data_IF_644687548766
#
_entry.id   IF_644687548766
#
_cell.length_a   1.000
_cell.length_b   1.000
_cell.length_c   1.000
_cell.angle_alpha   90.00
_cell.angle_beta   90.00
_cell.angle_gamma   90.00
#
_symmetry.space_group_name_H-M   'P 1'
#
loop_
_entity.id
_entity.type
_entity.pdbx_description
1 polymer ?
#
# COMPACT_ATOMS: atom_id res chain seq x y z
N UNK A 1 -12.74 16.59 -8.63
CA UNK A 1 -11.16 16.94 -8.20
C UNK A 1 -10.25 15.34 -8.02
N UNK A 2 -9.15 15.64 -8.86
CA UNK A 2 -8.55 15.15 -8.34
C UNK A 2 -7.66 14.96 -7.61
N UNK A 3 -8.07 14.24 -6.02
CA UNK A 3 -7.17 14.79 -5.16
C UNK A 3 -5.55 13.76 -5.42
N UNK A 4 -5.52 12.72 -6.33
CA UNK A 4 -4.47 11.81 -6.01
C UNK A 4 -3.20 12.14 -5.71
N UNK A 5 -2.54 13.33 -6.29
CA UNK A 5 -1.31 13.77 -6.04
C UNK A 5 -1.02 13.99 -4.63
N UNK A 6 -2.18 15.01 -3.89
CA UNK A 6 -1.70 15.24 -2.61
C UNK A 6 -2.04 14.00 -1.68
N UNK A 7 -2.68 13.08 -2.11
CA UNK A 7 -2.75 11.79 -1.46
C UNK A 7 -1.93 11.04 -1.50
N UNK A 8 -1.15 10.84 -2.26
CA UNK A 8 0.19 10.38 -2.63
C UNK A 8 1.24 11.05 -2.04
N UNK A 9 1.22 12.04 -2.07
CA UNK A 9 2.19 12.73 -0.47
C UNK A 9 2.04 13.08 0.37
N UNK A 10 0.76 12.57 0.94
CA UNK A 10 0.42 12.23 2.30
C UNK A 10 1.20 11.46 2.87
N UNK A 11 0.94 10.01 1.95
CA UNK A 11 1.14 8.67 2.52
C UNK A 11 2.60 8.94 2.49
N UNK A 12 3.42 9.62 1.33
CA UNK A 12 4.87 9.25 1.62
C UNK A 12 5.44 10.32 3.16
N UNK A 13 4.69 11.20 3.32
CA UNK A 13 4.91 12.06 4.66
C UNK A 13 4.56 11.13 5.97
N UNK A 14 3.38 10.82 5.70
CA UNK A 14 3.61 9.69 6.69
C UNK A 14 4.06 8.41 7.21
N UNK A 15 4.23 7.99 5.70
CA UNK A 15 5.38 7.01 6.22
C UNK A 15 6.98 7.22 6.51
N UNK A 16 7.27 8.50 5.80
CA UNK A 16 8.30 9.13 6.71
C UNK A 16 8.77 9.52 7.80
N UNK A 17 7.81 10.11 8.28
CA UNK A 17 7.27 10.48 9.49
C UNK A 17 7.10 9.91 10.93
N UNK A 18 7.02 8.33 10.22
CA UNK A 18 6.60 7.42 10.81
C UNK A 18 7.98 6.44 11.46
N UNK A 19 8.75 6.08 10.38
CA UNK A 19 9.74 5.68 10.42
C UNK A 19 11.35 6.68 10.13
N UNK A 20 11.76 6.84 11.79
CA UNK A 20 13.10 7.45 11.64
C UNK A 20 14.10 7.25 10.60
N UNK A 21 14.25 5.46 10.49
CA UNK A 21 15.23 5.16 9.80
C UNK A 21 15.23 4.96 8.24
N UNK A 22 13.97 5.48 7.86
CA UNK A 22 13.62 5.66 6.05
C UNK A 22 14.31 7.49 6.10
N UNK A 23 13.96 8.13 6.73
CA UNK A 23 14.74 9.43 6.93
C UNK A 23 16.15 9.69 6.83
N UNK A 24 16.47 8.70 7.66
CA UNK A 24 17.92 8.58 7.39
C UNK A 24 18.55 8.09 5.94
N UNK A 25 17.88 6.91 5.46
CA UNK A 25 18.00 6.34 4.54
C UNK A 25 18.52 7.22 3.24
N UNK A 26 17.08 7.73 3.05
CA UNK A 26 16.51 8.64 2.33
C UNK A 26 17.31 10.00 2.41
N UNK A 27 17.92 10.29 3.46
CA UNK A 27 18.85 11.42 3.46
C UNK A 27 20.32 10.96 2.36
N UNK A 28 20.47 10.03 3.06
CA UNK A 28 21.91 9.33 2.46
C UNK A 28 22.11 9.24 1.21
N UNK A 29 20.89 8.55 0.39
CA UNK A 29 20.49 8.32 -0.77
C UNK A 29 20.13 9.95 -1.41
N UNK A 30 19.90 10.78 -0.99
CA UNK A 30 20.29 11.96 -1.34
C UNK A 30 21.56 12.63 -1.81
N UNK A 31 22.30 12.24 -0.63
CA UNK A 31 23.66 13.00 -0.17
C UNK A 31 24.54 12.12 -1.60
N UNK A 32 24.83 11.16 -1.37
CA UNK A 32 25.61 10.53 -2.24
C UNK A 32 25.80 10.12 -3.77
N UNK A 33 24.64 10.74 -4.52
CA UNK A 33 24.79 11.00 -5.83
C UNK A 33 23.46 10.62 -6.44
N UNK A 34 23.46 11.94 -8.20
CA UNK A 34 22.48 11.48 -8.95
C UNK A 34 20.85 11.57 -9.24
N UNK A 35 20.37 12.89 -7.97
CA UNK A 35 19.29 12.48 -7.98
C UNK A 35 18.74 14.14 -7.49
N UNK A 36 19.61 15.29 -8.51
CA UNK A 36 19.82 16.78 -8.28
C UNK A 36 18.38 16.67 -9.31
N UNK A 37 17.47 16.65 -9.16
CA UNK A 37 15.89 16.67 -10.01
C UNK A 37 15.41 15.22 -10.53
N UNK A 38 15.69 14.33 -10.15
CA UNK A 38 15.18 12.99 -10.41
C UNK A 38 14.05 12.99 -9.26
N UNK A 39 12.83 13.02 -9.35
CA UNK A 39 11.89 13.05 -8.03
C UNK A 39 12.09 11.62 -7.68
N UNK A 40 12.38 10.82 -6.69
CA UNK A 40 12.99 9.80 -6.09
C UNK A 40 11.64 8.60 -6.84
N UNK A 41 11.57 7.98 -7.68
CA UNK A 41 10.69 7.46 -8.59
C UNK A 41 10.40 6.38 -7.50
N UNK A 42 8.57 7.31 -7.36
CA UNK A 42 7.61 6.79 -6.34
C UNK A 42 7.56 5.38 -6.06
N UNK A 43 8.48 4.89 -4.85
CA UNK A 43 8.58 3.48 -4.52
C UNK A 43 6.82 2.69 -4.77
N UNK A 44 6.53 1.50 -4.71
CA UNK A 44 5.31 0.96 -4.94
C UNK A 44 5.21 1.04 -3.26
N UNK A 45 3.55 1.73 -3.24
CA UNK A 45 2.92 1.75 -2.09
C UNK A 45 2.45 0.30 -1.57
N UNK A 46 2.60 0.04 -0.31
CA UNK A 46 2.40 -1.24 -0.11
C UNK A 46 1.62 -1.35 1.59
N UNK A 47 0.45 -1.82 1.08
CA UNK A 47 -0.74 -1.93 2.78
C UNK A 47 -0.82 -3.09 2.78
N UNK A 48 -1.53 -3.46 3.74
CA UNK A 48 -2.30 -5.03 4.44
C UNK A 48 -3.58 -3.98 5.06
N UNK A 49 -4.61 -5.29 4.82
CA UNK A 49 -5.64 -5.13 5.16
C UNK A 49 -6.59 -6.71 5.66
N UNK A 50 -7.18 -6.50 6.31
CA UNK A 50 -8.30 -7.62 6.84
C UNK A 50 -9.28 -8.18 5.29
N UNK A 51 -9.66 -9.55 5.53
CA UNK A 51 -11.01 -10.20 4.57
C UNK A 51 -12.29 -9.43 5.23
N UNK A 52 -12.33 -8.27 5.46
CA UNK A 52 -13.91 -8.25 6.22
C UNK A 52 -14.40 -7.99 5.26
N UNK A 53 -15.94 -7.86 4.92
CA UNK A 53 -16.99 -6.51 4.32
C UNK A 53 -16.67 -5.64 4.44
N UNK A 54 -16.42 -5.00 5.46
CA UNK A 54 -16.31 -3.44 6.36
C UNK A 54 -15.06 -2.91 5.42
N UNK A 55 -13.32 -3.25 5.37
CA UNK A 55 -12.19 -3.10 5.70
C UNK A 55 -11.48 -4.27 4.47
N UNK A 56 -12.32 -4.70 3.68
CA UNK A 56 -11.57 -5.30 2.47
C UNK A 56 -10.54 -5.17 1.74
N UNK A 57 -9.77 -5.01 -0.05
CA UNK A 57 -9.31 -5.13 -0.67
C UNK A 57 -9.89 -3.86 -1.55
N UNK A 58 -11.35 -4.37 -1.74
CA UNK A 58 -12.04 -3.93 -2.47
C UNK A 58 -12.87 -2.94 -2.24
N UNK A 59 -12.98 -2.42 -0.97
CA UNK A 59 -12.85 -1.01 -0.14
C UNK A 59 -11.78 -0.45 -0.05
N UNK A 60 -10.66 -0.71 0.08
CA UNK A 60 -9.52 -0.12 -0.07
C UNK A 60 -8.79 0.68 -1.45
N UNK A 61 -9.25 -0.07 -2.59
CA UNK A 61 -9.10 0.02 -3.93
C UNK A 61 -10.09 1.01 -3.94
N UNK A 62 -11.41 0.93 -3.59
CA UNK A 62 -12.09 1.96 -4.57
C UNK A 62 -11.63 3.65 -4.57
N UNK A 63 -10.87 4.28 -3.88
CA UNK A 63 -10.18 5.48 -3.80
C UNK A 63 -9.44 5.39 -4.74
N UNK A 64 -8.35 4.54 -4.79
CA UNK A 64 -7.13 4.22 -5.96
C UNK A 64 -7.63 4.31 -7.58
N UNK A 65 -8.95 3.45 -7.50
CA UNK A 65 -9.53 3.00 -8.97
C UNK A 65 -10.74 4.35 -9.05
N UNK A 66 -11.38 4.91 -8.13
CA UNK A 66 -11.67 6.49 -8.35
C UNK A 66 -10.74 8.03 -9.12
N UNK A 67 -9.54 7.26 -8.86
CA UNK A 67 -8.57 8.07 -9.13
C UNK A 67 -7.31 7.86 -10.50
N UNK A 68 -8.25 6.45 -11.30
CA UNK A 68 -7.80 5.93 -12.14
C UNK A 68 -6.75 4.72 -12.47
N UNK A 69 -6.84 3.90 -11.12
CA UNK A 69 -6.21 2.85 -11.09
C UNK A 69 -7.05 1.70 -11.32
N UNK A 70 -5.88 0.80 -12.05
CA UNK A 70 -6.43 -0.65 -12.31
C UNK A 70 -6.00 -1.68 -11.55
N UNK A 71 -6.93 -2.67 -11.19
CA UNK A 71 -6.17 -3.84 -10.97
C UNK A 71 -5.20 -4.55 -11.99
N UNK A 72 -4.22 -5.33 -11.99
CA UNK A 72 -3.25 -5.65 -12.45
C UNK A 72 -2.75 -7.43 -12.53
N UNK A 73 -2.88 -7.46 -11.47
CA UNK A 73 -2.23 -8.72 -10.63
C UNK A 73 -3.16 -9.48 -9.67
N UNK A 74 -2.71 -10.53 -9.43
CA UNK A 74 -3.09 -11.58 -8.00
C UNK A 74 -2.42 -11.92 -7.74
N UNK A 75 -1.73 -12.22 -6.41
CA UNK A 75 -0.84 -13.70 -6.38
C UNK A 75 -1.43 -13.88 -5.00
N UNK A 76 -1.80 -15.49 -4.76
CA UNK A 76 -2.08 -16.20 -3.35
C UNK A 76 -0.88 -16.57 -2.64
N UNK A 77 -0.50 -16.50 -1.52
CA UNK A 77 0.09 -17.24 -0.45
C UNK A 77 -0.42 -17.41 1.02
N UNK A 78 -0.65 -18.86 0.50
CA UNK A 78 -1.64 -20.05 1.10
C UNK A 78 -0.91 -19.99 2.68
N UNK A 79 0.81 -20.24 2.70
CA UNK A 79 1.45 -20.10 3.80
C UNK A 79 1.15 -19.86 4.78
N UNK A 80 1.22 -17.95 4.64
CA UNK A 80 0.55 -16.99 5.00
C UNK A 80 -0.55 -16.69 5.51
N UNK A 81 -1.20 -17.42 4.98
CA UNK A 81 -3.09 -17.31 4.79
C UNK A 81 -3.35 -15.82 3.98
N UNK A 82 -2.87 -15.27 2.86
CA UNK A 82 -2.35 -13.84 2.20
C UNK A 82 -2.84 -13.91 1.20
N UNK A 83 -3.87 -12.86 0.31
CA UNK A 83 -3.73 -12.64 -1.00
C UNK A 83 -2.96 -11.39 -1.49
N UNK A 84 -2.74 -11.16 -2.27
CA UNK A 84 -1.99 -9.26 -2.50
C UNK A 84 -2.57 -9.44 -3.98
N UNK A 85 -3.09 -7.82 -4.27
CA UNK A 85 -3.45 -7.51 -5.47
C UNK A 85 -3.01 -6.07 -6.05
N UNK A 86 -2.26 -6.30 -7.27
CA UNK A 86 -1.34 -5.60 -7.72
C UNK A 86 -2.91 -4.27 -8.68
N UNK A 87 -2.22 -3.11 -8.27
CA UNK A 87 -2.93 -2.08 -8.91
C UNK A 87 -2.48 -1.05 -9.68
N UNK A 88 -2.57 -0.60 -10.97
CA UNK A 88 -1.34 0.19 -11.96
C UNK A 88 -1.97 1.58 -12.15
N UNK A 89 -1.95 3.09 -12.52
CA UNK A 89 -2.15 4.01 -13.20
C UNK A 89 -1.56 3.53 -14.11
N UNK A 90 -2.37 4.59 -15.71
CA UNK A 90 -2.17 4.64 -16.88
C UNK A 90 -0.91 5.49 -17.12
N UNK A 91 -0.94 6.46 -16.41
CA UNK A 91 0.76 7.19 -16.00
C UNK A 91 1.59 6.48 -15.38
N UNK A 92 2.47 6.20 -15.77
CA UNK A 92 3.75 5.12 -15.99
C UNK A 92 4.64 6.09 -14.61
N UNK A 93 4.43 7.28 -14.08
CA UNK A 93 5.51 8.02 -13.39
C UNK A 93 4.70 7.86 -11.79
N UNK A 94 3.45 7.43 -11.93
CA UNK A 94 3.01 7.13 -10.82
C UNK A 94 3.63 5.96 -9.90
N UNK A 95 3.36 5.81 -8.54
CA UNK A 95 3.33 4.63 -8.14
C UNK A 95 2.65 3.49 -8.23
N UNK A 96 2.91 2.24 -8.16
CA UNK A 96 2.13 0.90 -8.34
C UNK A 96 1.70 0.98 -6.75
N UNK A 97 0.65 0.33 -6.65
CA UNK A 97 0.08 -0.15 -5.56
C UNK A 97 -0.67 -1.40 -4.79
N UNK A 98 0.39 -2.36 -4.04
CA UNK A 98 -0.09 -3.42 -3.77
C UNK A 98 -0.85 -3.34 -2.03
N UNK A 99 -1.94 -4.24 -2.64
CA UNK A 99 -3.06 -3.95 -1.05
C UNK A 99 -2.80 -5.95 -1.17
N UNK A 100 -2.29 -6.22 0.29
CA UNK A 100 -2.03 -7.44 0.62
C UNK A 100 -3.68 -7.74 1.70
N UNK A 101 -4.44 -8.68 1.30
CA UNK A 101 -5.56 -8.88 2.44
C UNK A 101 -4.60 -10.65 3.28
N UNK A 102 -4.98 -10.20 4.37
CA UNK A 102 -5.04 -11.10 5.39
C UNK A 102 -6.30 -12.01 5.56
N UNK A 103 -6.31 -13.21 5.48
CA UNK A 103 -7.88 -14.21 5.40
C UNK A 103 -7.96 -14.42 6.79
N UNK A 104 -8.28 -13.64 7.57
CA UNK A 104 -8.69 -14.39 9.43
C UNK A 104 -9.17 -15.24 9.38
N UNK A 105 -10.59 -15.83 8.36
CA UNK A 105 -11.06 -16.96 8.55
C UNK A 105 -10.82 -18.23 8.60
N UNK A 106 -9.27 -17.97 8.14
CA UNK A 106 -8.42 -19.32 7.88
C UNK A 106 -7.53 -19.82 9.33
N UNK A 107 -7.16 -18.73 9.93
CA UNK A 107 -6.96 -18.91 11.19
C UNK A 107 -7.68 -19.31 12.31
N UNK A 108 -6.77 -19.78 13.44
CA UNK A 108 -8.14 -20.46 14.93
C UNK A 108 -9.42 -19.40 15.13
N UNK A 109 -10.13 -20.03 16.10
CA UNK A 109 -11.53 -19.35 16.34
C UNK A 109 -10.99 -18.48 17.22
N UNK A 110 -9.98 -18.49 17.99
CA UNK A 110 -9.36 -17.11 18.97
C UNK A 110 -9.16 -16.03 18.60
N UNK A 111 -7.75 -16.70 17.51
CA UNK A 111 -7.22 -15.37 16.44
C UNK A 111 -8.55 -14.68 15.76
N UNK A 112 -9.49 -15.48 15.14
CA UNK A 112 -10.88 -14.93 14.58
C UNK A 112 -11.66 -13.64 15.30
N UNK A 113 -11.57 -14.19 16.82
CA UNK A 113 -11.96 -12.97 17.71
C UNK A 113 -11.30 -11.70 17.88
N UNK A 114 -9.64 -12.01 17.55
CA UNK A 114 -9.28 -10.81 18.44
C UNK A 114 -9.12 -10.06 16.96
N UNK A 115 -9.08 -10.38 15.85
CA UNK A 115 -9.11 -9.89 14.25
C UNK A 115 -10.30 -9.46 14.37
N UNK A 116 -11.56 -9.67 14.33
CA UNK A 116 -12.89 -9.17 14.70
C UNK A 116 -13.25 -7.68 15.43
N UNK A 117 -12.41 -7.59 16.93
CA UNK A 117 -12.13 -6.83 17.43
C UNK A 117 -11.08 -5.17 17.07
N UNK A 118 -10.33 -5.43 16.07
CA UNK A 118 -9.19 -4.64 15.50
C UNK A 118 -10.36 -3.80 14.33
N UNK A 119 -11.14 -4.93 14.12
CA UNK A 119 -11.83 -4.23 12.63
C UNK A 119 -13.48 -3.19 13.06
#
# INVERSE_FOLDING_TARGET
>A
MNYLPELLIQFWVDYYTLKPDVRETYGLLRHEGRHEGEDVLHDPIATWIFDDPKVNVAQLAKSFVACGYMACDHCAFPEKRLGAWQFKHMDGSLPKVFISELHVSLFSPEFQVVGQELI
#
